data_IF_488440780789
#
_entry.id   IF_488440780789
#
_cell.length_a   1.000
_cell.length_b   1.000
_cell.length_c   1.000
_cell.angle_alpha   90.00
_cell.angle_beta   90.00
_cell.angle_gamma   90.00
#
_symmetry.space_group_name_H-M   'P 1'
#
loop_
_entity.id
_entity.type
_entity.pdbx_description
1 polymer ?
#
# COMPACT_ATOMS: atom_id res chain seq x y z
N UNK A 1 37.58 -17.58 -67.65
CA UNK A 1 37.34 -18.15 -66.39
C UNK A 1 37.77 -17.18 -65.43
N UNK A 2 36.88 -16.34 -65.05
CA UNK A 2 37.20 -15.35 -63.70
C UNK A 2 36.77 -16.04 -62.69
N UNK A 3 37.18 -16.31 -61.73
CA UNK A 3 37.10 -17.03 -59.95
C UNK A 3 36.65 -15.46 -59.56
N UNK A 4 35.86 -15.44 -58.84
CA UNK A 4 35.15 -14.19 -57.85
C UNK A 4 35.64 -15.48 -56.45
N UNK A 5 36.36 -14.48 -55.64
CA UNK A 5 36.09 -14.58 -54.08
C UNK A 5 35.04 -13.72 -53.90
N UNK A 6 34.15 -14.92 -52.86
CA UNK A 6 33.25 -14.52 -52.19
C UNK A 6 34.01 -14.02 -50.60
N UNK A 7 34.27 -12.92 -49.49
CA UNK A 7 34.96 -12.59 -48.37
C UNK A 7 33.65 -12.89 -47.57
N UNK A 8 32.98 -13.74 -47.06
CA UNK A 8 32.38 -13.20 -45.62
C UNK A 8 33.08 -12.85 -44.45
N UNK A 9 32.53 -11.39 -43.92
CA UNK A 9 32.56 -10.75 -43.18
C UNK A 9 31.82 -11.19 -42.20
N UNK A 10 32.31 -11.90 -40.76
CA UNK A 10 31.38 -12.25 -39.48
C UNK A 10 31.22 -11.16 -38.68
N UNK A 11 30.17 -11.00 -38.59
CA UNK A 11 29.89 -9.49 -37.46
C UNK A 11 29.87 -10.38 -36.35
N UNK A 12 30.76 -9.68 -35.07
CA UNK A 12 30.65 -10.46 -33.75
C UNK A 12 30.12 -9.75 -32.71
N UNK A 13 29.23 -10.18 -32.09
CA UNK A 13 28.02 -8.99 -31.61
C UNK A 13 28.51 -9.42 -29.73
N UNK A 14 29.02 -8.90 -29.83
CA UNK A 14 29.61 -8.55 -28.21
C UNK A 14 28.65 -8.63 -27.28
N UNK A 15 28.06 -9.41 -26.51
CA UNK A 15 27.01 -9.69 -25.43
C UNK A 15 27.38 -8.77 -24.64
N UNK A 16 27.09 -7.87 -23.88
CA UNK A 16 27.51 -7.00 -23.08
C UNK A 16 26.84 -7.81 -21.59
N UNK A 17 27.03 -8.11 -20.20
CA UNK A 17 26.11 -8.53 -19.69
C UNK A 17 25.90 -7.66 -18.58
N UNK A 18 24.46 -7.86 -18.74
CA UNK A 18 23.76 -7.11 -17.72
C UNK A 18 24.04 -6.94 -16.26
N UNK A 19 24.84 -6.08 -16.09
CA UNK A 19 25.16 -5.75 -14.31
C UNK A 19 23.36 -5.73 -13.71
N UNK A 20 22.71 -7.08 -12.86
CA UNK A 20 22.11 -6.54 -12.36
C UNK A 20 22.49 -5.92 -11.28
N UNK A 21 21.80 -4.94 -10.58
CA UNK A 21 22.01 -3.91 -9.68
C UNK A 21 21.41 -5.06 -8.71
N UNK A 22 21.96 -5.47 -7.68
CA UNK A 22 22.05 -6.26 -6.37
C UNK A 22 20.69 -4.77 -5.61
N UNK A 23 19.55 -4.93 -5.06
CA UNK A 23 18.65 -4.15 -4.45
C UNK A 23 19.08 -4.75 -3.21
N UNK A 24 19.67 -4.11 -2.87
CA UNK A 24 20.71 -3.55 -1.48
C UNK A 24 19.38 -4.00 -0.25
N UNK A 25 18.95 -4.97 0.03
CA UNK A 25 18.10 -5.42 1.21
C UNK A 25 17.88 -4.54 2.09
N UNK A 26 17.43 -4.00 3.08
CA UNK A 26 17.76 -2.91 4.09
C UNK A 26 18.07 -3.61 5.58
N UNK A 27 19.12 -2.86 5.89
CA UNK A 27 19.79 -3.41 7.09
C UNK A 27 18.59 -4.06 7.81
N UNK A 28 18.54 -5.07 8.11
CA UNK A 28 17.84 -5.76 9.83
C UNK A 28 17.95 -5.03 10.65
N UNK A 29 16.51 -4.46 11.51
CA UNK A 29 16.57 -3.86 12.44
C UNK A 29 16.87 -4.73 13.79
N UNK A 30 18.11 -4.28 14.33
CA UNK A 30 18.22 -4.90 15.65
C UNK A 30 18.12 -4.32 16.95
N UNK A 31 17.61 -3.47 16.84
CA UNK A 31 16.69 -2.19 17.72
C UNK A 31 15.50 -1.21 17.42
N UNK A 32 14.54 -1.89 17.97
CA UNK A 32 13.15 -1.05 17.34
C UNK A 32 14.02 0.51 17.30
N UNK A 33 13.04 1.27 16.19
CA UNK A 33 12.93 2.52 15.73
C UNK A 33 12.41 3.62 17.01
N UNK A 34 12.46 4.70 17.16
CA UNK A 34 11.63 5.79 17.94
C UNK A 34 10.41 6.35 17.40
N UNK A 35 8.98 6.43 17.79
CA UNK A 35 8.02 6.67 17.04
C UNK A 35 7.61 7.57 17.55
N UNK A 36 7.90 9.22 16.52
CA UNK A 36 7.64 10.30 16.74
C UNK A 36 6.05 10.03 17.75
N UNK A 37 5.83 11.30 18.52
CA UNK A 37 4.61 11.48 19.23
C UNK A 37 3.41 11.15 18.44
N UNK A 38 3.29 11.91 17.35
CA UNK A 38 2.13 11.45 16.61
C UNK A 38 1.71 10.62 15.87
N UNK A 39 2.78 9.49 16.17
CA UNK A 39 2.37 8.42 15.71
C UNK A 39 2.47 7.06 16.55
N UNK A 40 2.38 7.50 18.10
CA UNK A 40 2.68 6.58 19.34
C UNK A 40 1.01 5.81 19.36
N UNK A 41 0.31 6.12 19.02
CA UNK A 41 -1.08 5.03 18.66
C UNK A 41 -0.78 3.92 17.57
N UNK A 42 0.43 3.72 17.16
CA UNK A 42 0.76 2.82 16.46
C UNK A 42 1.57 1.41 17.27
N UNK A 43 1.34 1.62 18.69
CA UNK A 43 2.08 0.79 19.29
C UNK A 43 0.96 -0.09 20.08
N UNK A 44 -0.58 0.32 20.00
CA UNK A 44 -1.72 0.07 20.33
C UNK A 44 -2.64 -0.65 18.81
N UNK A 45 -3.13 -1.74 19.24
CA UNK A 45 -3.34 -2.81 18.29
C UNK A 45 -4.91 -3.61 18.75
N UNK A 46 -6.26 -2.74 17.88
CA UNK A 46 -7.42 -3.53 18.09
C UNK A 46 -6.85 -4.29 16.42
N UNK A 47 -8.07 -6.01 16.76
CA UNK A 47 -8.21 -6.47 15.73
C UNK A 47 -9.46 -6.08 15.02
N UNK A 48 -9.48 -6.12 13.75
CA UNK A 48 -10.42 -5.77 12.75
C UNK A 48 -10.37 -7.15 11.68
N UNK A 49 -11.30 -7.17 11.07
CA UNK A 49 -11.35 -8.09 9.82
C UNK A 49 -11.69 -6.98 8.60
N UNK A 50 -11.24 -7.47 7.35
CA UNK A 50 -11.37 -6.53 6.29
C UNK A 50 -12.83 -6.48 5.62
N UNK A 51 -13.55 -5.83 4.97
CA UNK A 51 -14.92 -6.57 4.27
C UNK A 51 -14.74 -6.86 3.20
N UNK A 52 -14.94 -7.76 2.77
CA UNK A 52 -15.20 -8.85 1.02
C UNK A 52 -15.61 -7.76 -0.12
N UNK A 53 -16.51 -6.85 0.63
CA UNK A 53 -17.25 -6.20 -0.50
C UNK A 53 -17.66 -4.36 0.34
N UNK A 54 -18.27 -3.90 -0.31
CA UNK A 54 -19.09 -2.70 0.34
C UNK A 54 -20.39 -2.72 1.43
N UNK A 55 -20.52 -4.30 0.70
CA UNK A 55 -21.79 -4.19 1.84
C UNK A 55 -21.53 -4.78 2.93
N UNK A 56 -20.00 -5.21 3.53
CA UNK A 56 -19.49 -5.80 4.82
C UNK A 56 -18.55 -4.06 5.64
N UNK A 57 -18.71 -3.09 4.73
CA UNK A 57 -18.09 -1.96 5.56
C UNK A 57 -18.90 -1.26 6.89
N UNK A 58 -19.62 -1.76 7.07
CA UNK A 58 -20.46 -1.54 8.65
C UNK A 58 -19.54 -2.16 9.83
N UNK A 59 -18.75 -3.52 9.68
CA UNK A 59 -18.30 -3.95 10.56
C UNK A 59 -17.07 -4.09 10.38
N UNK A 60 -16.27 -3.23 9.06
CA UNK A 60 -14.66 -3.15 9.40
C UNK A 60 -14.40 -1.52 8.95
N UNK A 61 -15.38 -0.73 10.42
CA UNK A 61 -14.93 0.46 10.55
C UNK A 61 -13.50 0.68 11.02
N UNK A 62 -12.68 1.12 10.80
CA UNK A 62 -11.49 2.17 11.07
C UNK A 62 -11.81 3.29 12.41
N UNK A 63 -11.45 3.49 13.24
CA UNK A 63 -11.18 4.57 14.31
C UNK A 63 -10.43 5.23 14.16
N UNK A 64 -10.27 6.78 14.00
CA UNK A 64 -9.31 7.62 13.88
C UNK A 64 -8.46 7.97 14.99
N UNK A 65 -7.33 7.60 15.19
CA UNK A 65 -6.23 7.70 16.39
C UNK A 65 -6.45 6.06 16.82
N UNK A 66 -6.63 5.35 16.60
CA UNK A 66 -6.13 4.00 16.85
C UNK A 66 -5.85 3.03 15.79
N UNK A 67 -5.12 2.03 16.01
CA UNK A 67 -4.20 1.27 15.02
C UNK A 67 -4.97 -0.10 15.45
N UNK A 68 -5.57 -0.26 13.95
CA UNK A 68 -6.23 -1.34 13.88
C UNK A 68 -5.07 -2.79 13.18
N UNK A 69 -4.94 -4.15 13.56
CA UNK A 69 -4.34 -5.14 13.27
C UNK A 69 -5.65 -5.62 12.64
N UNK A 70 -5.83 -5.77 10.72
CA UNK A 70 -6.73 -6.07 10.05
C UNK A 70 -6.29 -7.12 9.14
N UNK A 71 -6.90 -8.35 9.28
CA UNK A 71 -7.41 -9.52 8.74
C UNK A 71 -7.61 -9.07 7.03
N UNK A 72 -7.26 -10.05 5.80
CA UNK A 72 -7.20 -9.27 4.89
C UNK A 72 -7.66 -10.76 4.31
N UNK A 73 -8.50 -10.62 3.03
CA UNK A 73 -9.16 -11.52 1.93
C UNK A 73 -7.71 -12.13 1.08
N UNK A 74 -7.89 -12.82 0.73
CA UNK A 74 -7.09 -13.03 -0.63
C UNK A 74 -7.85 -11.61 -2.04
N UNK A 75 -7.25 -11.67 -2.32
CA UNK A 75 -7.33 -10.58 -3.52
C UNK A 75 -8.63 -10.90 -4.43
N UNK A 76 -8.74 -12.34 -5.38
CA UNK A 76 -9.60 -12.90 -5.74
C UNK A 76 -11.17 -12.74 -5.07
N UNK A 77 -11.58 -12.91 -3.88
CA UNK A 77 -12.18 -13.27 -3.00
C UNK A 77 -12.74 -11.55 -2.67
N UNK A 78 -12.28 -10.35 -3.31
CA UNK A 78 -12.15 -8.72 -2.67
C UNK A 78 -13.55 -8.47 -4.20
N UNK A 79 -14.25 -7.97 -3.92
CA UNK A 79 -15.34 -6.79 -4.63
C UNK A 79 -14.70 -5.62 -4.18
N UNK A 80 -14.00 -4.70 -4.74
CA UNK A 80 -13.68 -3.08 -4.70
C UNK A 80 -14.79 -2.52 -5.35
N UNK A 81 -14.51 -1.49 -5.01
CA UNK A 81 -15.77 -0.37 -5.04
C UNK A 81 -14.87 0.12 -6.56
N UNK A 82 -13.62 0.40 -6.34
CA UNK A 82 -13.27 0.70 -7.56
C UNK A 82 -12.31 -0.12 -7.98
N UNK A 83 -12.04 0.08 -9.41
CA UNK A 83 -10.71 -0.94 -9.68
C UNK A 83 -9.71 -0.52 -9.02
N UNK A 84 -8.92 -1.17 -8.62
CA UNK A 84 -7.46 -0.56 -8.24
C UNK A 84 -6.36 0.05 -9.00
N UNK A 85 -6.05 1.27 -8.20
CA UNK A 85 -5.35 2.19 -9.81
C UNK A 85 -4.20 0.82 -9.87
N UNK A 86 -3.57 0.08 -9.23
CA UNK A 86 -2.88 -0.38 -9.48
C UNK A 86 -3.35 -2.20 -8.97
N UNK A 87 -3.05 -2.76 -10.05
CA UNK A 87 -3.27 -4.54 -10.33
C UNK A 87 -2.44 -5.20 -9.42
N UNK A 88 -3.24 -5.83 -8.66
CA UNK A 88 -2.61 -7.01 -7.56
C UNK A 88 -2.25 -8.20 -7.97
N UNK A 89 -1.26 -9.13 -7.78
CA UNK A 89 -0.90 -10.57 -7.79
C UNK A 89 -2.41 -11.11 -7.22
N UNK A 90 -2.59 -12.25 -7.97
CA UNK A 90 -3.81 -13.39 -7.42
C UNK A 90 -3.73 -13.49 -6.36
N UNK A 91 -2.31 -14.16 -5.93
CA UNK A 91 -2.15 -14.57 -5.04
C UNK A 91 -1.74 -13.41 -3.92
N UNK A 92 -1.89 -12.30 -3.90
CA UNK A 92 -1.52 -11.37 -2.80
C UNK A 92 -3.03 -11.10 -2.27
N UNK A 93 -3.31 -10.39 -0.93
CA UNK A 93 -4.60 -10.37 0.03
C UNK A 93 -4.82 -8.31 -0.04
N UNK A 94 -6.13 -8.25 -0.01
CA UNK A 94 -6.48 -7.25 0.47
C UNK A 94 -8.08 -6.83 0.94
N UNK A 95 -8.31 -6.09 1.05
CA UNK A 95 -9.78 -5.62 1.52
C UNK A 95 -10.47 -4.18 1.72
N UNK A 96 -11.70 -4.20 2.30
CA UNK A 96 -11.99 -2.99 2.49
C UNK A 96 -12.55 -2.51 3.41
N UNK A 97 -12.27 -0.96 3.80
CA UNK A 97 -12.24 -0.58 5.24
C UNK A 97 -13.05 0.64 5.09
N UNK A 98 -13.75 0.95 6.09
CA UNK A 98 -14.50 2.37 6.30
C UNK A 98 -13.90 2.98 7.43
N UNK A 99 -13.62 4.41 6.69
CA UNK A 99 -13.66 5.68 7.53
C UNK A 99 -13.94 6.60 7.77
N UNK A 100 -14.65 6.72 8.93
CA UNK A 100 -15.68 7.86 8.88
C UNK A 100 -14.55 9.05 8.91
N UNK A 101 -14.99 10.16 8.80
CA UNK A 101 -14.23 11.60 8.81
C UNK A 101 -15.13 12.45 9.55
N UNK A 102 -14.79 12.52 10.74
CA UNK A 102 -15.70 13.81 11.53
C UNK A 102 -15.76 15.07 11.01
N UNK A 103 -14.71 15.78 10.85
CA UNK A 103 -14.26 17.15 10.97
C UNK A 103 -13.60 16.88 9.16
N UNK A 104 -13.02 18.28 8.48
CA UNK A 104 -12.64 18.79 7.60
C UNK A 104 -10.81 19.06 7.94
N UNK A 105 -10.20 17.98 7.19
CA UNK A 105 -8.73 18.00 7.53
C UNK A 105 -7.84 17.32 6.87
N UNK A 106 -6.37 17.47 7.05
CA UNK A 106 -5.44 16.16 6.36
C UNK A 106 -5.38 15.07 7.69
N UNK A 107 -5.93 14.08 6.78
CA UNK A 107 -5.73 12.50 7.33
C UNK A 107 -4.47 11.73 7.19
N UNK A 108 -4.11 11.13 8.12
CA UNK A 108 -2.34 10.20 7.18
C UNK A 108 -3.41 8.93 7.23
N UNK A 109 -3.00 8.17 6.32
CA UNK A 109 -2.97 7.01 6.29
C UNK A 109 -1.71 6.20 6.99
N UNK A 110 -1.77 5.18 7.87
CA UNK A 110 0.04 4.61 7.96
C UNK A 110 -0.71 2.82 8.09
N UNK A 111 0.75 2.36 7.40
CA UNK A 111 0.43 1.16 7.02
C UNK A 111 1.92 0.06 7.20
N UNK A 112 1.45 -0.97 8.15
CA UNK A 112 2.79 -1.82 7.94
C UNK A 112 3.42 -2.25 7.14
N UNK A 113 2.95 -2.43 5.68
CA UNK A 113 3.04 -2.65 4.90
C UNK A 113 3.57 -2.12 3.30
N UNK A 114 3.94 -2.22 2.31
CA UNK A 114 3.64 -1.63 1.14
C UNK A 114 2.21 -1.94 -0.03
N UNK A 115 1.81 -2.26 1.09
CA UNK A 115 -0.06 -2.32 -0.17
C UNK A 115 -0.21 -1.75 -0.53
N UNK A 116 -1.00 -1.44 -1.89
CA UNK A 116 -1.51 -0.43 -2.31
C UNK A 116 -2.70 0.44 -1.88
N UNK A 117 -2.56 1.48 -1.62
CA UNK A 117 -4.31 2.45 -1.06
C UNK A 117 -5.19 3.08 -1.93
N UNK A 118 -6.39 2.82 -2.40
CA UNK A 118 -7.07 3.40 -2.86
C UNK A 118 -8.36 4.27 -1.88
N UNK A 119 -8.35 5.42 -1.79
CA UNK A 119 -9.16 6.56 -0.88
C UNK A 119 -10.32 6.57 -1.45
N UNK A 120 -11.91 5.65 -1.47
CA UNK A 120 -13.05 6.53 -2.18
C UNK A 120 -14.02 7.01 -1.34
N UNK A 121 -14.50 8.22 -1.98
CA UNK A 121 -15.24 9.78 -1.14
C UNK A 121 -16.53 8.54 -1.11
N UNK A 122 -17.49 9.02 -0.53
CA UNK A 122 -18.98 9.10 -0.08
C UNK A 122 -19.84 8.82 -1.48
N UNK A 123 -19.13 9.99 -2.74
CA UNK A 123 -20.20 9.85 -3.81
C UNK A 123 -19.25 8.72 -4.97
N UNK A 124 -18.54 7.97 -4.68
CA UNK A 124 -18.12 6.67 -5.25
C UNK A 124 -16.65 6.87 -6.08
N UNK A 125 -16.37 8.11 -5.97
CA UNK A 125 -14.88 8.90 -7.20
C UNK A 125 -13.60 8.56 -6.07
N UNK A 126 -12.36 8.73 -6.91
CA UNK A 126 -11.21 8.08 -6.40
C UNK A 126 -10.97 9.68 -5.54
N UNK A 127 -10.39 9.86 -4.35
CA UNK A 127 -9.59 10.50 -3.87
C UNK A 127 -8.08 11.27 -3.94
N UNK A 128 -7.34 11.78 -4.68
CA UNK A 128 -6.22 11.91 -5.06
C UNK A 128 -5.24 12.07 -3.53
N UNK A 129 -4.15 11.36 -3.14
CA UNK A 129 -3.06 11.84 -2.64
C UNK A 129 -2.38 13.16 -2.26
N UNK A 130 -2.60 13.83 -1.47
CA UNK A 130 -1.74 14.83 -1.12
C UNK A 130 0.15 14.19 -1.17
N UNK A 131 0.30 13.47 -0.25
CA UNK A 131 1.82 13.31 -0.24
C UNK A 131 1.51 11.88 -0.10
N UNK A 132 2.64 11.22 -0.03
CA UNK A 132 3.16 10.29 0.61
C UNK A 132 4.60 9.98 0.93
N UNK A 133 4.93 9.11 1.86
CA UNK A 133 6.23 8.75 2.57
C UNK A 133 6.23 7.47 3.35
N UNK A 134 7.60 6.95 3.19
CA UNK A 134 7.94 5.73 4.24
C UNK A 134 8.12 6.43 5.63
N UNK A 135 7.87 4.95 6.78
CA UNK A 135 8.07 5.52 8.02
C UNK A 135 9.01 5.55 8.72
N UNK A 136 9.39 5.96 9.98
CA UNK A 136 10.58 6.06 10.22
C UNK A 136 11.22 4.93 10.78
N UNK A 137 12.37 4.62 10.56
CA UNK A 137 13.19 3.78 10.11
C UNK A 137 12.86 2.25 11.44
N UNK A 138 12.78 0.98 11.56
CA UNK A 138 12.81 0.53 12.25
C UNK A 138 11.51 0.34 13.70
N UNK A 139 10.64 1.57 12.82
CA UNK A 139 8.80 1.48 13.56
C UNK A 139 8.27 0.58 13.20
N UNK A 140 8.32 -0.75 11.90
CA UNK A 140 7.60 -1.72 11.36
C UNK A 140 6.31 -0.64 10.45
N UNK A 141 6.69 0.70 10.27
CA UNK A 141 6.05 1.47 9.53
C UNK A 141 6.36 1.66 7.93
N UNK A 142 5.49 1.00 7.21
CA UNK A 142 6.67 0.82 5.86
C UNK A 142 5.70 1.91 4.55
N UNK A 143 4.68 2.25 4.97
CA UNK A 143 4.20 3.76 4.42
C UNK A 143 2.95 4.36 4.95
N UNK A 144 3.13 5.90 4.26
CA UNK A 144 2.20 6.76 4.87
C UNK A 144 1.80 7.39 3.65
N UNK A 145 0.70 7.74 3.96
CA UNK A 145 -0.01 8.54 2.68
C UNK A 145 -1.17 9.44 3.36
N UNK A 146 -1.03 10.83 2.92
CA UNK A 146 -1.92 12.14 3.19
C UNK A 146 -2.90 12.16 2.20
N UNK A 147 -4.43 12.46 2.83
CA UNK A 147 -5.04 13.10 2.40
C UNK A 147 -5.90 14.47 2.63
N UNK A 148 -6.43 15.16 1.57
CA UNK A 148 -7.14 16.46 2.33
C UNK A 148 -8.55 16.00 2.21
N UNK A 149 -9.69 15.64 3.21
CA UNK A 149 -10.91 14.75 3.80
C UNK A 149 -11.89 15.90 3.97
N UNK A 150 -13.02 16.33 3.58
CA UNK A 150 -14.19 16.53 3.98
C UNK A 150 -14.78 15.59 4.85
N UNK A 151 -15.65 16.27 5.93
CA UNK A 151 -16.90 14.98 6.66
C UNK A 151 -17.27 14.22 6.18
N UNK A 152 -17.51 12.60 6.23
CA UNK A 152 -17.95 11.89 5.60
C UNK A 152 -17.54 10.70 5.81
N UNK A 153 -17.87 9.47 5.05
CA UNK A 153 -17.79 8.04 5.14
C UNK A 153 -16.89 7.63 3.69
N UNK A 154 -15.74 7.58 3.96
CA UNK A 154 -14.60 7.10 3.09
C UNK A 154 -14.38 5.17 3.14
N UNK A 155 -14.08 5.09 1.97
CA UNK A 155 -14.00 3.39 1.39
C UNK A 155 -12.48 3.47 1.68
N UNK A 156 -11.57 3.13 2.90
CA UNK A 156 -10.08 2.66 2.21
C UNK A 156 -10.29 0.67 1.86
N UNK A 157 -9.54 1.21 0.32
CA UNK A 157 -9.31 -0.16 -0.20
C UNK A 157 -7.67 -0.23 -0.24
N UNK A 158 -7.34 -1.41 0.51
CA UNK A 158 -6.30 -2.10 0.48
C UNK A 158 -6.17 -3.07 -0.61
N UNK A 159 -4.87 -3.18 -1.37
CA UNK A 159 -4.65 -4.43 -2.78
C UNK A 159 -3.09 -4.74 -2.67
N UNK A 160 -2.64 -5.63 -3.02
CA UNK A 160 -1.54 -6.40 -3.26
C UNK A 160 -1.31 -6.30 -2.01
N UNK A 161 -1.21 -6.77 -0.56
CA UNK A 161 -0.29 -6.87 0.06
C UNK A 161 -0.11 -8.31 -0.02
N UNK A 162 1.44 -8.76 0.38
CA UNK A 162 1.89 -10.01 0.30
C UNK A 162 1.43 -10.79 1.77
N UNK A 163 0.86 -10.56 2.78
CA UNK A 163 0.80 -11.45 3.74
C UNK A 163 -0.93 -11.03 4.07
N UNK A 164 -1.21 -11.97 4.71
CA UNK A 164 -2.75 -12.28 5.28
C UNK A 164 -3.44 -11.01 6.34
N UNK A 165 -2.71 -10.21 6.84
CA UNK A 165 -2.96 -9.84 7.39
C UNK A 165 -2.16 -7.82 7.99
N UNK A 166 -2.33 -6.86 7.84
CA UNK A 166 -1.45 -5.62 7.49
C UNK A 166 -2.07 -4.68 9.02
N UNK A 167 -1.14 -4.30 9.65
CA UNK A 167 -1.69 -2.62 10.49
C UNK A 167 -1.83 -2.11 9.60
N UNK A 168 -2.91 -0.80 10.20
CA UNK A 168 -3.45 -0.08 9.43
C UNK A 168 -3.71 1.32 10.83
N UNK A 169 -3.52 2.48 10.38
CA UNK A 169 -3.67 3.82 11.33
C UNK A 169 -4.54 4.76 10.98
N UNK A 170 -5.32 5.66 11.06
CA UNK A 170 -5.84 6.66 10.27
C UNK A 170 -5.52 7.75 11.38
N UNK A 171 -4.85 9.03 11.23
CA UNK A 171 -4.59 10.12 11.87
C UNK A 171 -5.50 10.98 11.58
N UNK A 172 -5.73 12.45 12.20
CA UNK A 172 -5.50 13.57 11.84
C UNK A 172 -4.81 14.12 11.94
N UNK A 173 -4.05 15.24 10.70
CA UNK A 173 -2.61 15.67 11.37
C UNK A 173 -2.70 17.50 10.89
N UNK A 174 -3.76 17.63 10.30
CA UNK A 174 -3.97 19.01 10.12
C UNK A 174 -5.56 19.82 9.82
#
# INVERSE_FOLDING_TARGET
MIRYSILTAGLLLAAMPALARAETEPPACSVPGVLPPELSAWSMLAYHDAAASPAGLAKAALTVGETARVTLLHTPAVSYRLRPEKPAAPDSYGGLLQLVVPARGTYRLVLGSRAWIDLVAPGGTPVASLAHSMGPACTGIRKMVDFTLDPGSYVVQLSGNAEPAISVLALRIG
#
